data_IF_471613755433
#
_entry.id   IF_471613755433
#
_cell.length_a   1.000
_cell.length_b   1.000
_cell.length_c   1.000
_cell.angle_alpha   90.00
_cell.angle_beta   90.00
_cell.angle_gamma   90.00
#
_symmetry.space_group_name_H-M   'P 1'
#
loop_
_entity.id
_entity.type
_entity.pdbx_description
1 polymer ?
#
# COMPACT_ATOMS: atom_id res chain seq x y z
N UNK A 1 4.41 15.24 -17.10
CA UNK A 1 4.50 13.90 -16.02
C UNK A 1 3.71 13.13 -16.33
N UNK A 2 4.15 11.82 -15.50
CA UNK A 2 2.81 10.79 -15.68
C UNK A 2 1.70 11.04 -15.73
N UNK A 3 0.75 10.47 -16.88
CA UNK A 3 -0.75 10.77 -16.78
C UNK A 3 -1.35 9.26 -16.93
N UNK A 4 -2.39 9.38 -15.82
CA UNK A 4 -3.09 8.37 -15.38
C UNK A 4 -4.64 8.58 -15.61
N UNK A 5 -4.96 9.65 -16.92
CA UNK A 5 -5.99 9.75 -17.32
C UNK A 5 -6.89 8.96 -18.08
N UNK A 6 -8.27 9.26 -17.06
CA UNK A 6 -9.49 8.05 -17.10
C UNK A 6 -9.16 6.58 -16.68
N UNK A 7 -7.70 6.29 -16.41
CA UNK A 7 -7.26 4.89 -15.58
C UNK A 7 -8.24 4.35 -14.52
N UNK A 8 -9.10 3.55 -14.02
CA UNK A 8 -9.69 3.34 -12.88
C UNK A 8 -8.75 2.64 -11.85
N UNK A 9 -8.75 3.26 -11.09
CA UNK A 9 -7.86 2.99 -9.80
C UNK A 9 -7.92 2.63 -8.74
N UNK A 10 -8.21 1.13 -8.06
CA UNK A 10 -8.46 1.12 -6.74
C UNK A 10 -7.56 1.10 -5.67
N UNK A 11 -7.63 1.51 -4.65
CA UNK A 11 -6.28 2.12 -3.30
C UNK A 11 -7.16 1.12 -2.10
N UNK A 12 -6.52 0.42 -1.81
CA UNK A 12 -6.68 -0.05 -0.34
C UNK A 12 -6.14 1.27 1.09
N UNK A 13 -7.28 0.88 2.44
CA UNK A 13 -6.65 2.18 2.95
C UNK A 13 -6.43 3.77 3.17
N UNK A 14 -7.42 4.15 2.44
CA UNK A 14 -7.74 5.62 2.01
C UNK A 14 -7.93 6.64 2.98
N UNK A 15 -7.99 6.29 4.06
CA UNK A 15 -8.30 6.81 5.45
C UNK A 15 -6.92 7.78 5.87
N UNK A 16 -6.07 7.79 5.63
CA UNK A 16 -5.14 8.60 5.98
C UNK A 16 -3.30 8.30 5.68
N UNK A 17 -2.62 8.94 5.42
CA UNK A 17 -1.46 8.19 5.43
C UNK A 17 -1.00 8.14 4.20
N UNK A 18 -0.53 6.98 3.73
CA UNK A 18 0.31 6.82 1.96
C UNK A 18 -1.04 6.70 1.43
N UNK A 19 -2.23 6.41 1.84
CA UNK A 19 -3.65 5.92 1.13
C UNK A 19 -4.47 6.80 0.61
N UNK A 20 -4.45 7.98 1.50
CA UNK A 20 -5.05 9.36 1.18
C UNK A 20 -4.15 10.14 0.23
N UNK A 21 -2.69 10.10 0.54
CA UNK A 21 -1.86 10.18 -0.44
C UNK A 21 -1.81 10.59 -1.74
N UNK A 22 -2.28 8.83 -2.21
CA UNK A 22 -2.31 8.21 -3.21
C UNK A 22 -3.40 8.42 -4.10
N UNK A 23 -4.78 8.67 -2.75
CA UNK A 23 -5.88 9.06 -3.37
C UNK A 23 -5.82 10.41 -4.32
N UNK A 24 -5.08 11.26 -3.13
CA UNK A 24 -4.87 12.59 -4.14
C UNK A 24 -3.75 12.84 -5.38
N UNK A 25 -3.12 11.95 -5.31
CA UNK A 25 -1.97 12.26 -6.43
C UNK A 25 -2.37 11.37 -7.51
N UNK A 26 -3.06 9.98 -7.37
CA UNK A 26 -3.91 9.22 -8.79
C UNK A 26 -5.07 10.61 -9.09
N UNK A 27 -6.20 10.96 -8.26
CA UNK A 27 -6.86 11.93 -8.89
C UNK A 27 -6.31 13.17 -9.72
N UNK A 28 -5.05 13.72 -8.99
CA UNK A 28 -4.51 15.12 -9.80
C UNK A 28 -3.53 14.22 -11.24
N UNK A 29 -3.78 13.64 -11.22
CA UNK A 29 -2.94 12.83 -12.72
C UNK A 29 -4.40 12.51 -13.62
N UNK A 30 -5.37 12.59 -12.89
CA UNK A 30 -6.64 12.45 -14.00
C UNK A 30 -7.78 10.71 -13.77
N UNK A 31 -6.82 10.19 -12.66
CA UNK A 31 -7.01 8.58 -12.18
C UNK A 31 -8.69 8.77 -12.44
N UNK A 32 -9.66 7.62 -12.05
CA UNK A 32 -10.66 7.43 -11.32
C UNK A 32 -10.67 6.94 -10.05
N UNK A 33 -10.11 7.34 -8.87
CA UNK A 33 -10.17 6.47 -7.52
C UNK A 33 -11.41 5.82 -7.15
N UNK A 34 -11.35 4.49 -6.36
CA UNK A 34 -11.76 4.16 -6.24
C UNK A 34 -11.27 3.15 -4.89
N UNK A 35 -11.85 3.86 -3.30
CA UNK A 35 -11.08 3.52 -2.43
C UNK A 35 -11.51 2.40 -1.14
N UNK A 36 -11.11 2.21 -0.30
CA UNK A 36 -11.66 1.27 0.78
C UNK A 36 -11.10 1.89 2.14
N UNK A 37 -11.28 1.98 3.35
CA UNK A 37 -11.03 1.75 4.60
C UNK A 37 -11.63 0.94 5.31
N UNK A 38 -11.04 0.55 6.68
CA UNK A 38 -11.70 -0.86 7.85
C UNK A 38 -12.31 0.34 8.17
N UNK A 39 -12.05 2.31 8.56
CA UNK A 39 -12.52 2.88 9.86
C UNK A 39 -13.82 4.25 8.77
N UNK A 40 -14.77 3.76 8.81
CA UNK A 40 -15.37 4.86 8.23
C UNK A 40 -15.30 6.14 8.01
N UNK A 41 -15.13 6.47 9.11
CA UNK A 41 -15.20 7.78 9.73
C UNK A 41 -13.73 8.68 8.76
N UNK A 42 -12.94 7.84 8.93
CA UNK A 42 -11.33 7.84 8.17
C UNK A 42 -11.58 8.13 6.67
N UNK A 43 -12.71 7.16 5.86
CA UNK A 43 -12.35 7.20 4.57
C UNK A 43 -13.42 8.19 4.39
N UNK A 44 -14.54 8.71 4.95
CA UNK A 44 -15.32 9.46 4.78
C UNK A 44 -14.52 11.21 5.33
N UNK A 45 -13.71 11.40 6.24
CA UNK A 45 -12.91 12.71 6.04
C UNK A 45 -11.88 12.59 5.04
N UNK A 46 -11.31 11.84 4.27
CA UNK A 46 -10.42 11.88 2.92
C UNK A 46 -11.80 12.03 1.60
N UNK A 47 -12.58 11.78 1.65
CA UNK A 47 -13.70 12.07 0.88
C UNK A 47 -13.88 13.45 1.16
N UNK A 48 -13.99 13.99 1.86
CA UNK A 48 -13.97 15.55 2.39
C UNK A 48 -13.31 16.28 1.98
N UNK A 49 -12.08 15.97 2.38
CA UNK A 49 -10.80 16.74 2.13
C UNK A 49 -10.56 16.60 1.07
N UNK A 50 -11.04 15.73 -0.18
CA UNK A 50 -10.67 15.67 -1.34
C UNK A 50 -11.19 16.49 -2.38
N UNK A 51 -12.68 16.31 -2.13
CA UNK A 51 -13.95 16.92 -2.64
C UNK A 51 -13.11 18.71 -2.28
N UNK A 52 -13.04 19.22 -1.29
CA UNK A 52 -12.52 20.88 -0.66
C UNK A 52 -11.34 20.48 -1.82
N UNK A 53 -11.06 20.06 -2.82
CA UNK A 53 -9.60 20.57 -3.64
C UNK A 53 -10.33 19.90 -4.84
N UNK A 54 -11.21 19.68 -5.38
CA UNK A 54 -12.14 19.51 -6.43
C UNK A 54 -12.11 18.29 -6.98
N UNK A 55 -10.90 17.12 -6.56
CA UNK A 55 -10.94 16.01 -6.43
C UNK A 55 -12.32 15.07 -6.15
N UNK A 56 -12.71 13.92 -6.90
CA UNK A 56 -13.29 13.07 -6.04
C UNK A 56 -12.60 11.50 -5.79
N UNK A 57 -12.86 10.95 -4.86
CA UNK A 57 -12.82 9.97 -3.99
C UNK A 57 -13.76 9.24 -3.84
N UNK A 58 -14.12 7.80 -5.13
CA UNK A 58 -15.43 7.24 -4.70
C UNK A 58 -14.64 5.84 -4.04
N UNK A 59 -16.15 4.92 -3.64
CA UNK A 59 -15.28 3.69 -2.40
C UNK A 59 -16.62 4.35 -1.31
N UNK A 60 -16.28 3.07 -0.28
CA UNK A 60 -16.64 3.04 1.19
C UNK A 60 -15.61 2.97 2.40
N UNK A 61 -16.26 2.87 3.62
CA UNK A 61 -15.65 2.77 4.59
C UNK A 61 -16.34 1.46 5.30
N UNK A 62 -15.91 0.66 6.48
CA UNK A 62 -15.87 -0.82 6.85
C UNK A 62 -15.90 -2.01 6.01
N UNK A 63 -14.23 -1.45 5.44
CA UNK A 63 -14.39 -2.05 4.24
C UNK A 63 -13.24 -3.36 5.08
N UNK A 64 -13.33 -4.50 5.97
CA UNK A 64 -12.19 -5.21 6.28
C UNK A 64 -11.83 -6.33 5.34
N UNK A 65 -10.63 -5.86 4.32
CA UNK A 65 -9.59 -6.79 3.28
C UNK A 65 -9.08 -7.89 4.18
N UNK A 66 -8.87 -8.00 5.55
CA UNK A 66 -8.74 -9.27 5.78
C UNK A 66 -9.66 -10.52 6.05
N UNK A 67 -11.20 -10.19 5.74
CA UNK A 67 -12.53 -11.41 5.32
C UNK A 67 -12.76 -11.09 3.72
N UNK A 68 -12.28 -12.25 3.35
CA UNK A 68 -12.52 -12.69 1.65
C UNK A 68 -13.90 -11.75 1.28
N UNK A 69 -14.74 -12.31 2.11
CA UNK A 69 -16.24 -11.99 1.72
C UNK A 69 -16.46 -10.43 1.40
N UNK A 70 -15.33 -9.56 2.11
CA UNK A 70 -15.87 -7.81 2.35
C UNK A 70 -14.55 -7.47 1.10
N UNK A 71 -13.46 -8.32 1.29
CA UNK A 71 -12.68 -7.90 -0.21
C UNK A 71 -13.47 -7.95 -1.78
N UNK A 72 -13.88 -9.30 -1.73
CA UNK A 72 -14.85 -9.80 -2.91
C UNK A 72 -15.70 -8.43 -2.90
N UNK A 73 -16.62 -8.25 -2.22
CA UNK A 73 -17.56 -7.46 -2.44
C UNK A 73 -17.08 -5.70 -2.39
N UNK A 74 -15.86 -5.57 -2.48
CA UNK A 74 -15.74 -4.11 -2.28
C UNK A 74 -14.60 -4.27 -4.19
N UNK A 75 -14.42 -5.33 -4.25
CA UNK A 75 -14.13 -5.50 -5.73
C UNK A 75 -15.11 -5.36 -6.72
N UNK A 76 -16.43 -6.07 -6.10
CA UNK A 76 -17.40 -6.27 -6.57
C UNK A 76 -18.21 -4.64 -7.50
N UNK A 77 -18.15 -4.21 -6.16
CA UNK A 77 -18.57 -2.79 -6.26
C UNK A 77 -17.81 -1.78 -7.81
N UNK A 78 -16.80 -2.06 -7.31
CA UNK A 78 -15.50 -1.14 -8.21
C UNK A 78 -16.03 -1.50 -9.45
N UNK A 79 -16.38 -2.99 -10.16
CA UNK A 79 -16.54 -3.65 -11.40
C UNK A 79 -17.75 -3.03 -11.59
N UNK A 80 -19.00 -2.92 -10.82
CA UNK A 80 -20.48 -2.43 -10.92
C UNK A 80 -20.43 -1.09 -11.34
N UNK A 81 -19.80 -0.17 -10.77
CA UNK A 81 -19.65 1.20 -11.15
C UNK A 81 -18.48 1.37 -12.43
N UNK A 82 -17.63 0.90 -12.82
CA UNK A 82 -16.16 0.97 -13.62
C UNK A 82 -15.96 0.11 -14.49
N UNK A 83 -16.27 -1.25 -14.34
CA UNK A 83 -16.51 -2.15 -15.34
C UNK A 83 -15.38 -2.81 -15.17
N UNK A 84 -14.05 -2.26 -14.89
CA UNK A 84 -12.94 -2.88 -14.88
C UNK A 84 -12.03 -2.06 -14.07
N UNK A 85 -10.61 -2.68 -13.71
CA UNK A 85 -9.19 -2.20 -13.01
C UNK A 85 -8.17 -2.19 -14.08
N UNK A 86 -7.70 -0.93 -13.73
CA UNK A 86 -6.46 -0.69 -14.63
C UNK A 86 -5.55 -0.25 -13.57
N UNK A 87 -5.36 -0.10 -12.17
CA UNK A 87 -4.51 -0.18 -11.32
C UNK A 87 -5.17 -1.19 -9.75
N UNK A 88 -4.44 -1.92 -9.28
CA UNK A 88 -4.60 -1.95 -7.92
C UNK A 88 -3.54 -1.63 -7.10
N UNK A 89 -3.57 -1.16 -6.13
CA UNK A 89 -2.71 -0.60 -5.20
C UNK A 89 -2.97 -1.27 -3.81
N UNK A 90 -2.64 -2.02 -3.17
CA UNK A 90 -2.66 -2.63 -2.10
C UNK A 90 -1.78 -2.07 -1.01
N UNK A 91 -2.00 -1.26 -0.57
CA UNK A 91 -1.82 0.18 0.47
C UNK A 91 -1.83 -0.27 1.63
N UNK A 92 -3.28 -0.82 2.21
CA UNK A 92 -3.69 -0.95 3.61
C UNK A 92 -3.04 -1.80 4.30
N UNK A 93 -2.27 -1.72 5.39
CA UNK A 93 -1.85 -2.65 6.29
C UNK A 93 -1.85 -2.39 7.98
N UNK A 94 -1.73 -3.31 9.04
CA UNK A 94 -2.25 -3.34 9.69
C UNK A 94 -1.38 -4.09 11.04
N UNK A 95 -0.32 -4.08 11.87
CA UNK A 95 0.57 -4.86 12.37
C UNK A 95 0.51 -4.65 13.96
N UNK A 96 1.21 -5.86 14.51
CA UNK A 96 1.25 -5.57 15.76
C UNK A 96 2.71 -6.32 16.12
N UNK A 97 3.60 -4.93 16.84
CA UNK A 97 4.94 -5.40 17.38
C UNK A 97 5.27 -5.87 18.85
N UNK A 98 6.24 -6.80 19.13
CA UNK A 98 6.63 -7.37 20.40
C UNK A 98 7.70 -8.45 20.16
N UNK A 99 8.49 -8.53 20.98
CA UNK A 99 9.45 -9.23 21.09
C UNK A 99 9.09 -10.79 20.69
N UNK A 100 9.98 -12.22 20.51
CA UNK A 100 9.08 -13.02 19.87
C UNK A 100 8.68 -13.70 21.14
N UNK A 101 9.16 -13.67 22.09
CA UNK A 101 8.77 -14.18 23.63
C UNK A 101 7.85 -13.83 24.20
N UNK A 102 7.50 -12.89 24.17
CA UNK A 102 6.18 -12.34 24.32
C UNK A 102 5.18 -12.12 23.07
N UNK A 103 5.43 -12.15 22.18
CA UNK A 103 4.85 -12.09 20.46
C UNK A 103 3.28 -13.23 20.95
N UNK A 104 2.08 -12.98 20.99
CA UNK A 104 1.07 -13.60 20.77
C UNK A 104 0.81 -14.28 19.50
N UNK A 105 0.14 -15.87 19.57
CA UNK A 105 -0.13 -16.30 18.16
C UNK A 105 -1.63 -15.44 17.96
N UNK A 106 -2.15 -14.85 18.42
CA UNK A 106 -3.34 -14.08 18.23
C UNK A 106 -2.76 -12.76 17.34
N UNK A 107 -1.33 -12.28 17.70
CA UNK A 107 -0.87 -11.11 17.52
C UNK A 107 -0.18 -11.31 15.90
N UNK A 108 0.29 -12.84 15.77
CA UNK A 108 0.57 -13.40 14.73
C UNK A 108 -0.39 -13.22 14.07
N UNK A 109 -1.60 -14.07 14.13
CA UNK A 109 -2.89 -13.52 13.27
C UNK A 109 -3.41 -12.39 12.62
N UNK A 110 -3.55 -11.82 13.90
CA UNK A 110 -3.68 -10.49 13.11
C UNK A 110 -2.89 -9.39 12.16
N UNK A 111 -1.67 -9.68 12.37
CA UNK A 111 -0.69 -9.57 11.60
C UNK A 111 -0.54 -9.71 9.99
N UNK A 112 -0.79 -11.45 9.97
CA UNK A 112 -0.96 -12.41 9.12
C UNK A 112 -2.21 -11.85 8.03
N UNK A 113 -3.06 -11.71 9.18
CA UNK A 113 -4.12 -11.11 7.84
C UNK A 113 -4.55 -10.27 7.54
N UNK A 114 -4.10 -9.10 8.54
CA UNK A 114 -4.13 -7.53 7.77
C UNK A 114 -2.86 -6.78 6.99
N UNK A 115 -1.82 -7.68 6.66
CA UNK A 115 -0.81 -7.68 5.45
C UNK A 115 -0.71 -8.04 4.24
N UNK A 116 -0.82 -9.50 5.11
CA UNK A 116 -0.71 -10.58 3.85
C UNK A 116 -1.87 -10.96 3.16
N UNK A 117 -2.91 -11.58 3.94
CA UNK A 117 -4.04 -12.45 3.58
C UNK A 117 -4.94 -10.93 2.89
N UNK A 118 -4.88 -9.95 3.50
CA UNK A 118 -5.99 -8.69 2.42
C UNK A 118 -5.22 -8.64 0.96
N UNK A 119 -3.97 -8.77 0.81
CA UNK A 119 -3.31 -8.49 -0.37
C UNK A 119 -3.82 -9.73 -0.87
N UNK A 120 -3.65 -10.52 -0.71
CA UNK A 120 -3.97 -11.90 -1.21
C UNK A 120 -5.81 -11.25 -1.67
N UNK A 121 -7.09 -11.31 -0.90
CA UNK A 121 -8.08 -11.71 -1.14
C UNK A 121 -8.12 -10.81 -2.16
N UNK A 122 -7.41 -8.92 -1.83
CA UNK A 122 -7.93 -7.98 -3.00
C UNK A 122 -7.56 -8.24 -4.67
N UNK A 123 -6.11 -8.70 -4.37
CA UNK A 123 -5.47 -9.26 -5.75
C UNK A 123 -5.97 -10.47 -6.32
N UNK A 124 -6.79 -11.69 -5.64
CA UNK A 124 -7.27 -12.39 -5.82
C UNK A 124 -8.73 -11.98 -6.58
N UNK A 125 -9.66 -11.46 -6.07
CA UNK A 125 -10.96 -11.06 -6.63
C UNK A 125 -10.97 -10.05 -7.62
N UNK A 126 -9.75 -9.14 -7.44
CA UNK A 126 -9.12 -8.31 -8.72
C UNK A 126 -8.90 -8.71 -9.98
N UNK A 127 -8.05 -9.77 -10.10
CA UNK A 127 -7.31 -10.19 -11.23
C UNK A 127 -8.36 -10.85 -12.44
N UNK A 128 -9.30 -11.10 -12.58
CA UNK A 128 -10.10 -11.52 -13.57
C UNK A 128 -10.73 -9.91 -14.22
N UNK A 129 -10.75 -9.08 -13.27
CA UNK A 129 -10.62 -7.72 -14.01
C UNK A 129 -9.83 -6.54 -13.98
N UNK A 130 -8.59 -7.02 -14.17
CA UNK A 130 -7.39 -6.24 -14.04
C UNK A 130 -7.59 -5.92 -15.62
N UNK A 131 -7.43 -5.12 -16.33
CA UNK A 131 -7.01 -4.84 -17.67
C UNK A 131 -6.38 -5.12 -17.67
N UNK A 132 -5.88 -5.88 -19.57
CA UNK A 132 -4.92 -5.95 -20.02
C UNK A 132 -3.66 -5.10 -20.06
N UNK A 133 -2.86 -5.36 -19.84
CA UNK A 133 -1.85 -4.28 -19.65
C UNK A 133 -1.65 -3.26 -18.35
N UNK A 134 -2.74 -3.76 -17.67
CA UNK A 134 -3.22 -2.91 -15.84
C UNK A 134 -1.74 -3.12 -14.86
N UNK A 135 -2.23 -2.79 -14.42
CA UNK A 135 -0.64 -2.98 -12.73
C UNK A 135 -1.50 -3.16 -11.39
N UNK A 136 -0.40 -4.12 -10.79
CA UNK A 136 -0.63 -4.31 -9.57
C UNK A 136 0.72 -3.95 -8.36
N UNK A 137 0.07 -2.62 -7.67
CA UNK A 137 1.11 -2.16 -6.85
C UNK A 137 0.79 -2.79 -5.47
N UNK A 138 1.92 -3.08 -4.83
CA UNK A 138 2.01 -3.55 -3.46
C UNK A 138 2.65 -3.31 -2.66
N UNK A 139 2.24 -2.56 -1.42
CA UNK A 139 3.11 -1.82 -0.11
C UNK A 139 3.67 -3.13 0.54
N UNK A 140 5.32 -2.94 -0.03
CA UNK A 140 6.25 -4.28 1.03
C UNK A 140 6.42 -3.05 2.57
N UNK A 141 7.84 -3.03 2.67
CA UNK A 141 8.56 -2.59 3.63
C UNK A 141 9.70 -3.07 3.86
N UNK A 142 10.96 -2.01 3.78
CA UNK A 142 12.08 -2.54 4.68
C UNK A 142 12.38 -3.71 5.39
N UNK A 143 11.60 -3.92 6.24
CA UNK A 143 11.31 -5.00 7.15
C UNK A 143 11.17 -6.15 6.26
N UNK A 144 10.88 -6.02 5.24
CA UNK A 144 11.30 -7.74 4.24
C UNK A 144 12.63 -8.20 4.07
N UNK A 145 13.97 -7.13 4.16
CA UNK A 145 14.93 -7.15 4.14
C UNK A 145 16.20 -6.84 4.74
N UNK A 146 15.37 -6.19 6.22
CA UNK A 146 16.42 -6.23 6.96
C UNK A 146 15.47 -6.09 8.87
N UNK A 147 15.85 -7.33 9.84
CA UNK A 147 15.80 -7.24 11.00
C UNK A 147 16.22 -5.87 11.82
N UNK A 148 15.54 -5.45 12.92
CA UNK A 148 15.77 -4.47 13.79
C UNK A 148 15.89 -4.92 15.51
N UNK A 149 16.76 -4.21 15.75
CA UNK A 149 17.08 -5.01 17.48
C UNK A 149 16.14 -3.57 18.28
N UNK A 150 15.30 -2.38 18.07
CA UNK A 150 14.86 -1.43 18.27
C UNK A 150 13.42 -1.97 18.52
N UNK A 151 13.04 -3.01 18.47
CA UNK A 151 11.60 -3.30 18.09
C UNK A 151 11.39 -4.50 17.74
N UNK A 152 10.46 -5.95 18.41
CA UNK A 152 10.26 -6.64 17.74
C UNK A 152 9.36 -6.83 16.88
N UNK A 153 9.40 -7.29 15.29
CA UNK A 153 8.62 -7.40 14.39
C UNK A 153 8.79 -8.07 13.75
N UNK A 154 8.48 -9.96 14.30
CA UNK A 154 9.20 -11.11 13.41
C UNK A 154 7.91 -11.11 12.65
N UNK A 155 6.67 -10.74 12.99
CA UNK A 155 5.40 -10.97 11.50
C UNK A 155 5.71 -10.31 10.45
N UNK A 156 5.68 -9.15 11.25
CA UNK A 156 5.52 -7.40 10.10
C UNK A 156 6.90 -7.97 8.90
N UNK A 157 8.35 -8.44 9.48
CA UNK A 157 8.81 -9.08 8.82
C UNK A 157 8.58 -10.26 7.84
N UNK A 158 7.90 -11.20 7.96
CA UNK A 158 7.64 -12.37 7.60
C UNK A 158 6.45 -12.32 6.16
N UNK A 159 5.71 -11.33 6.72
CA UNK A 159 4.25 -10.42 5.83
C UNK A 159 4.76 -10.03 4.70
N UNK A 160 5.68 -9.19 5.47
CA UNK A 160 5.99 -7.99 4.20
C UNK A 160 6.99 -9.16 3.29
N UNK A 161 7.78 -9.51 3.21
CA UNK A 161 8.53 -10.69 2.64
C UNK A 161 7.92 -11.32 1.90
N UNK A 162 6.52 -11.80 2.46
CA UNK A 162 5.89 -12.38 1.69
C UNK A 162 4.93 -11.74 1.06
N UNK A 163 4.80 -10.52 0.73
CA UNK A 163 4.19 -9.67 0.00
C UNK A 163 5.22 -9.49 -1.33
N UNK A 164 6.47 -9.18 -0.96
CA UNK A 164 7.32 -8.90 -2.47
C UNK A 164 7.42 -10.22 -2.95
N UNK A 165 7.53 -11.31 -2.36
CA UNK A 165 7.78 -12.87 -3.33
C UNK A 165 6.68 -13.17 -3.51
N UNK A 166 5.20 -12.75 -3.19
CA UNK A 166 4.11 -12.71 -3.55
C UNK A 166 3.96 -11.84 -5.46
N UNK A 167 4.12 -10.69 -5.15
CA UNK A 167 4.51 -9.68 -6.25
C UNK A 167 5.60 -10.59 -7.55
N UNK A 168 6.67 -11.41 -7.14
CA UNK A 168 7.33 -11.79 -8.00
C UNK A 168 6.37 -12.96 -8.83
N UNK A 169 5.72 -13.26 -8.09
CA UNK A 169 4.70 -14.51 -9.02
C UNK A 169 3.75 -14.14 -9.42
N UNK A 170 3.11 -12.63 -9.46
CA UNK A 170 1.90 -12.05 -9.62
C UNK A 170 2.43 -11.49 -11.08
N UNK A 171 3.83 -11.19 -11.10
CA UNK A 171 4.21 -10.63 -12.77
C UNK A 171 4.43 -11.83 -13.36
N UNK A 172 5.20 -12.72 -13.11
CA UNK A 172 4.97 -14.48 -13.81
C UNK A 172 3.75 -14.26 -14.48
N UNK A 173 2.27 -14.55 -13.42
CA UNK A 173 1.12 -15.00 -14.15
C UNK A 173 0.80 -14.15 -14.51
N UNK A 174 1.30 -12.63 -14.75
CA UNK A 174 0.54 -11.22 -15.26
C UNK A 174 1.09 -11.38 -16.46
N UNK A 175 2.26 -12.02 -16.84
CA UNK A 175 3.06 -11.50 -18.16
C UNK A 175 1.70 -11.86 -19.84
N UNK A 176 1.36 -13.21 -19.98
CA UNK A 176 0.07 -13.65 -20.91
C UNK A 176 -0.69 -12.25 -21.11
N UNK A 177 -0.77 -11.42 -20.20
CA UNK A 177 -1.81 -10.35 -20.08
C UNK A 177 -1.30 -8.85 -20.10
N UNK A 178 0.33 -8.90 -20.17
CA UNK A 178 0.79 -7.38 -20.27
C UNK A 178 0.57 -7.24 -18.84
N UNK A 179 -0.34 -7.31 -17.64
CA UNK A 179 -0.42 -7.30 -16.31
C UNK A 179 0.99 -7.03 -15.85
N UNK A 180 1.61 -5.57 -15.03
CA UNK A 180 2.69 -6.05 -15.04
C UNK A 180 2.33 -5.69 -13.11
N UNK A 181 3.41 -6.45 -12.31
CA UNK A 181 3.07 -6.32 -10.92
C UNK A 181 4.75 -6.13 -10.19
N UNK A 182 4.41 -5.18 -9.01
CA UNK A 182 5.57 -4.28 -8.56
C UNK A 182 5.37 -3.99 -7.37
N UNK A 183 6.21 -3.93 -5.99
CA UNK A 183 6.15 -3.63 -5.04
C UNK A 183 7.39 -2.33 -4.59
N UNK A 184 6.37 -1.72 -3.79
CA UNK A 184 7.03 -0.67 -2.80
C UNK A 184 7.32 -0.47 -1.21
N UNK A 185 8.76 -0.45 -0.79
CA UNK A 185 9.27 -0.95 0.32
C UNK A 185 10.01 0.33 0.70
N UNK A 186 8.84 0.69 1.78
CA UNK A 186 9.36 2.07 2.35
C UNK A 186 10.08 1.35 3.73
N UNK A 187 11.00 2.94 3.92
CA UNK A 187 11.60 2.64 5.05
C UNK A 187 10.61 3.00 6.04
N UNK A 188 10.62 4.23 6.71
CA UNK A 188 9.95 5.06 8.20
C UNK A 188 9.22 6.11 7.58
N UNK A 189 8.23 5.87 7.47
CA UNK A 189 7.03 7.55 6.86
C UNK A 189 6.42 8.03 8.06
N UNK A 190 6.45 9.37 8.05
CA UNK A 190 5.84 9.86 9.09
C UNK A 190 4.37 10.10 8.25
N UNK A 191 3.06 9.10 9.45
CA UNK A 191 1.69 9.48 8.99
C UNK A 191 1.06 9.63 10.04
N UNK A 192 -0.40 9.70 10.49
CA UNK A 192 -1.32 9.62 11.22
C UNK A 192 -0.46 8.23 12.52
N UNK A 193 0.03 7.28 11.47
CA UNK A 193 -0.24 5.49 12.53
C UNK A 193 1.11 5.60 12.33
N UNK A 194 1.88 6.57 12.23
CA UNK A 194 3.64 6.49 12.97
C UNK A 194 3.37 7.65 14.05
N UNK A 195 2.46 8.88 14.03
CA UNK A 195 3.03 9.95 14.49
C UNK A 195 2.89 10.15 16.25
N UNK A 196 2.64 8.79 17.05
CA UNK A 196 3.07 8.28 18.52
C UNK A 196 4.94 8.19 18.85
N UNK A 197 4.95 7.07 17.46
CA UNK A 197 6.82 7.32 17.56
C UNK A 197 7.56 8.33 17.16
N UNK A 198 7.38 9.15 16.50
CA UNK A 198 7.69 10.15 16.25
C UNK A 198 7.75 11.24 17.43
N UNK A 199 6.50 11.56 17.72
CA UNK A 199 6.52 12.12 18.86
C UNK A 199 7.36 12.32 20.10
N UNK A 200 8.21 10.82 20.46
CA UNK A 200 9.42 10.55 21.76
C UNK A 200 10.54 10.93 20.82
N UNK A 201 11.49 12.32 21.14
CA UNK A 201 12.57 12.82 20.57
C UNK A 201 13.68 11.95 20.35
N UNK A 202 13.73 10.83 21.39
CA UNK A 202 14.91 9.91 21.53
C UNK A 202 14.58 8.45 20.76
N UNK A 203 13.05 8.26 20.33
CA UNK A 203 13.06 7.41 19.41
C UNK A 203 12.95 8.12 17.85
N UNK A 204 12.76 9.04 18.02
CA UNK A 204 12.77 9.69 16.39
C UNK A 204 14.39 10.22 15.87
N UNK A 205 15.44 9.78 16.95
CA UNK A 205 16.87 10.56 16.60
C UNK A 205 17.45 9.05 16.35
N UNK A 206 16.90 8.16 17.26
CA UNK A 206 17.26 6.38 17.28
C UNK A 206 17.05 5.62 15.35
N UNK A 207 15.37 6.57 15.33
CA UNK A 207 15.55 6.34 13.50
C UNK A 207 15.81 6.87 12.19
N UNK A 208 16.55 7.99 13.10
CA UNK A 208 16.90 8.93 11.85
C UNK A 208 18.81 8.55 11.95
N UNK A 209 19.01 7.60 12.84
CA UNK A 209 20.61 7.25 13.03
C UNK A 209 21.13 6.40 11.43
N UNK A 210 19.87 5.83 11.54
CA UNK A 210 20.11 4.87 10.36
C UNK A 210 19.89 5.63 8.75
N UNK A 211 19.35 6.51 8.53
CA UNK A 211 18.55 6.87 7.46
C UNK A 211 19.60 7.85 7.00
N UNK A 212 20.27 7.94 6.05
CA UNK A 212 21.28 8.60 5.05
C UNK A 212 20.78 9.64 4.78
N UNK A 213 19.70 10.24 4.23
CA UNK A 213 19.49 11.63 4.07
C UNK A 213 18.67 12.35 4.84
N UNK A 214 18.93 11.78 6.44
CA UNK A 214 18.66 12.69 7.61
C UNK A 214 17.52 13.07 8.08
N UNK A 215 16.75 12.30 7.31
CA UNK A 215 15.00 12.99 7.25
C UNK A 215 13.85 11.35 7.61
N UNK A 216 12.92 11.81 8.25
CA UNK A 216 11.69 10.84 7.99
C UNK A 216 11.64 10.92 6.17
N UNK A 217 11.02 9.58 6.11
CA UNK A 217 10.14 9.98 4.63
C UNK A 217 8.63 10.55 5.44
N UNK A 218 8.13 10.86 3.68
CA UNK A 218 6.96 11.77 3.82
C UNK A 218 6.28 10.34 2.70
N UNK A 219 4.17 10.33 3.04
CA UNK A 219 3.76 9.97 2.24
C UNK A 219 4.36 10.06 1.17
N UNK A 220 4.41 11.52 0.55
CA UNK A 220 4.64 11.91 -1.13
C UNK A 220 5.70 11.44 -1.68
N UNK A 221 7.30 10.76 -0.83
CA UNK A 221 8.16 10.18 -1.14
C UNK A 221 7.82 8.76 -1.76
N UNK A 222 6.93 8.20 -1.08
CA UNK A 222 6.15 6.83 -1.94
C UNK A 222 5.63 7.19 -2.59
N UNK A 223 4.46 8.06 -3.05
CA UNK A 223 3.69 8.10 -3.73
C UNK A 223 3.78 8.46 -5.53
N UNK A 224 5.21 9.52 -4.92
CA UNK A 224 5.59 9.76 -6.52
C UNK A 224 5.86 8.39 -7.67
N UNK A 225 6.40 7.73 -6.60
CA UNK A 225 7.21 6.25 -6.92
C UNK A 225 5.91 5.43 -7.51
N UNK A 226 5.10 5.35 -6.72
CA UNK A 226 3.67 4.21 -7.20
C UNK A 226 2.78 5.40 -8.58
N UNK A 227 2.61 6.90 -8.69
CA UNK A 227 2.16 7.06 -10.18
C UNK A 227 2.90 6.67 -10.89
N UNK A 228 4.65 7.15 -10.64
CA UNK A 228 5.07 6.64 -12.11
C UNK A 228 5.00 4.96 -12.39
N UNK A 229 5.15 4.14 -11.47
CA UNK A 229 5.03 2.61 -11.80
C UNK A 229 3.74 2.53 -12.04
N UNK A 230 2.49 3.18 -11.61
CA UNK A 230 1.37 3.30 -12.67
C UNK A 230 1.08 3.20 -13.74
N UNK A 231 2.01 4.43 -14.14
CA UNK A 231 1.73 4.68 -15.72
C UNK A 231 2.35 4.16 -16.78
N UNK A 232 2.51 4.21 -17.98
CA UNK A 232 2.68 3.78 -19.23
C UNK A 232 4.51 4.14 -19.62
N UNK A 233 4.91 4.59 -18.59
CA UNK A 233 6.08 5.67 -18.61
C UNK A 233 6.99 4.39 -18.07
N UNK A 234 6.18 3.78 -16.71
CA UNK A 234 7.08 2.42 -16.19
C UNK A 234 6.73 0.91 -17.24
N UNK A 235 6.52 0.91 -18.72
CA UNK A 235 5.88 -0.43 -19.44
C UNK A 235 6.75 -1.83 -19.45
N UNK A 236 8.00 -0.74 -19.08
CA UNK A 236 9.32 -2.36 -19.11
C UNK A 236 9.63 -2.86 -17.19
N UNK A 237 8.80 -2.25 -16.63
CA UNK A 237 9.08 -2.68 -14.96
C UNK A 237 8.15 -3.60 -14.59
N UNK A 238 8.16 -4.60 -14.19
CA UNK A 238 7.22 -5.38 -13.51
C UNK A 238 8.58 -6.65 -12.59
N UNK A 239 7.41 -7.64 -11.93
CA UNK A 239 8.90 -8.29 -10.71
C UNK A 239 9.49 -7.71 -9.96
N UNK A 240 9.54 -6.55 -9.40
CA UNK A 240 10.64 -5.77 -8.76
C UNK A 240 9.88 -5.01 -7.53
N UNK A 241 10.92 -5.29 -6.43
CA UNK A 241 10.45 -4.40 -5.29
C UNK A 241 11.55 -2.90 -5.06
N UNK A 242 10.73 -1.83 -4.99
CA UNK A 242 11.53 -0.85 -4.94
C UNK A 242 11.49 -0.31 -3.73
N UNK A 243 13.00 0.11 -3.27
CA UNK A 243 12.88 0.70 -2.15
C UNK A 243 12.81 2.25 -1.98
N UNK A 244 12.38 2.31 -0.95
CA UNK A 244 11.96 4.23 -0.45
C UNK A 244 12.12 4.67 0.81
N UNK A 245 13.78 4.68 1.36
CA UNK A 245 13.84 4.40 2.86
C UNK A 245 14.97 5.67 3.06
N UNK A 246 15.57 6.32 1.98
CA UNK A 246 15.90 7.23 2.35
C UNK A 246 17.92 6.72 2.55
N UNK A 247 17.89 5.35 2.20
CA UNK A 247 19.35 5.07 2.00
C UNK A 247 19.27 3.86 3.73
N UNK A 248 18.25 3.43 4.12
CA UNK A 248 18.24 2.97 5.79
C UNK A 248 18.91 1.84 5.37
N UNK A 249 18.91 0.81 3.81
CA UNK A 249 19.33 -0.20 3.61
C UNK A 249 20.91 -0.61 3.28
N UNK A 250 21.02 0.88 2.79
CA UNK A 250 22.82 1.25 2.26
C UNK A 250 23.63 0.97 3.51
N UNK A 251 23.66 1.33 4.80
CA UNK A 251 23.73 1.01 6.10
C UNK A 251 23.97 0.15 6.67
#
# INVERSE_FOLDING_TARGET
MPSLQDKIVLISGTGGGIGYEAARRFAEQGAIVFGCDLIAENHQASVKRLAAKGLTLYGSGEVDLGNPVHAEQWINDAIKQFGRIDVLFNNASAARFGNLEDFSVDDWYYTTRNELDQVFFSTKFAWPHIADGGVVLNMGSTAAWRGTTATGKVAHCATKGGVVAMTRQLAAEGAKRGIRAVSISPGFIQTPGTAAFVANPEVKQQLLSGVLLNRLGEASDVVSLAVYLASDQASFITGSDFVVDGGMLAT
#
